data_IF_736937191812
#
_entry.id   IF_736937191812
#
_cell.length_a   1.000
_cell.length_b   1.000
_cell.length_c   1.000
_cell.angle_alpha   90.00
_cell.angle_beta   90.00
_cell.angle_gamma   90.00
#
_symmetry.space_group_name_H-M   'P 1'
#
loop_
_entity.id
_entity.type
_entity.pdbx_description
1 polymer ?
#
# COMPACT_ATOMS: atom_id res chain seq x y z
N UNK A 1 -19.39 13.41 -4.14
CA UNK A 1 -19.22 13.08 -2.34
C UNK A 1 -19.97 11.56 -2.35
N UNK A 2 -20.04 10.56 -3.74
CA UNK A 2 -19.74 9.09 -2.94
C UNK A 2 -18.49 8.86 -3.30
N UNK A 3 -17.12 9.74 -3.28
CA UNK A 3 -15.79 8.81 -3.84
C UNK A 3 -15.29 8.99 -2.28
N UNK A 4 -15.83 10.11 -1.36
CA UNK A 4 -15.21 9.90 -0.18
C UNK A 4 -15.63 9.08 0.59
N UNK A 5 -16.48 8.53 0.37
CA UNK A 5 -16.73 7.11 1.75
C UNK A 5 -16.34 6.28 1.61
N UNK A 6 -15.09 5.79 0.60
CA UNK A 6 -14.11 4.43 0.72
C UNK A 6 -12.81 4.66 1.31
N UNK A 7 -12.31 6.20 1.06
CA UNK A 7 -10.53 5.99 1.24
C UNK A 7 -10.32 6.54 2.99
N UNK A 8 -11.58 7.02 3.49
CA UNK A 8 -11.47 7.39 5.10
C UNK A 8 -11.19 5.95 6.36
N UNK A 9 -12.15 5.31 5.82
CA UNK A 9 -11.87 3.66 6.26
C UNK A 9 -10.14 3.30 5.86
N UNK A 10 -9.55 3.69 4.95
CA UNK A 10 -8.18 2.80 4.86
C UNK A 10 -7.14 3.94 5.13
N UNK A 11 -7.10 5.30 5.20
CA UNK A 11 -6.47 6.45 6.29
C UNK A 11 -7.17 6.31 8.10
N UNK A 12 -8.25 5.76 8.20
CA UNK A 12 -8.11 5.69 9.79
C UNK A 12 -7.42 4.60 9.97
N UNK A 13 -7.46 3.52 9.03
CA UNK A 13 -6.59 2.26 9.36
C UNK A 13 -5.24 2.43 9.32
N UNK A 14 -4.77 2.90 8.49
CA UNK A 14 -3.33 3.18 8.20
C UNK A 14 -2.53 4.28 9.44
N UNK A 15 -3.44 5.20 9.48
CA UNK A 15 -2.92 5.93 10.76
C UNK A 15 -2.37 5.08 12.14
N UNK A 16 -3.75 4.50 12.50
CA UNK A 16 -4.05 3.41 13.40
C UNK A 16 -2.73 2.56 13.64
N UNK A 17 -2.61 1.87 12.47
CA UNK A 17 -1.24 1.05 12.18
C UNK A 17 0.25 1.41 12.13
N UNK A 18 0.24 3.09 11.58
CA UNK A 18 1.09 3.62 12.02
C UNK A 18 1.61 3.83 13.08
N UNK A 19 0.31 4.19 14.43
CA UNK A 19 0.65 4.38 15.51
C UNK A 19 1.38 3.39 16.26
N UNK A 20 0.65 2.01 15.83
CA UNK A 20 1.14 0.62 16.44
C UNK A 20 2.52 0.42 16.03
N UNK A 21 2.92 0.39 14.79
CA UNK A 21 4.41 0.13 14.36
C UNK A 21 5.36 1.17 15.00
N UNK A 22 5.01 2.82 15.00
CA UNK A 22 5.64 3.69 15.92
C UNK A 22 6.26 3.06 17.59
N UNK A 23 5.02 2.51 17.86
CA UNK A 23 5.18 2.31 19.17
C UNK A 23 5.91 0.63 19.45
N UNK A 24 6.43 0.42 18.33
CA UNK A 24 7.85 -0.75 18.67
C UNK A 24 6.92 -2.26 19.00
N UNK A 25 5.39 -2.28 19.23
CA UNK A 25 4.74 -3.14 19.23
C UNK A 25 4.45 -4.37 17.88
N UNK A 26 5.33 -5.11 17.67
CA UNK A 26 5.87 -6.15 16.85
C UNK A 26 4.67 -7.18 16.43
N UNK A 27 3.81 -7.29 17.35
CA UNK A 27 3.32 -8.47 17.58
C UNK A 27 2.35 -9.07 16.56
N UNK A 28 1.73 -8.30 15.64
CA UNK A 28 1.13 -8.83 14.41
C UNK A 28 1.09 -7.75 13.22
N UNK A 29 1.99 -7.81 12.51
CA UNK A 29 2.10 -6.73 11.15
C UNK A 29 1.46 -7.37 10.21
N UNK A 30 0.49 -8.28 10.64
CA UNK A 30 -0.08 -9.25 9.65
C UNK A 30 -1.63 -8.06 9.00
N UNK A 31 -2.06 -7.61 10.21
CA UNK A 31 -3.21 -6.58 10.11
C UNK A 31 -2.44 -4.92 9.19
N UNK A 32 -1.45 -4.85 9.38
CA UNK A 32 -1.00 -3.88 8.41
C UNK A 32 -0.90 -4.44 7.35
N UNK A 33 -0.51 -5.26 6.89
CA UNK A 33 -0.12 -5.57 4.89
C UNK A 33 -1.73 -5.60 4.74
N UNK A 34 -2.47 -6.59 5.43
CA UNK A 34 -3.73 -6.72 4.88
C UNK A 34 -4.58 -5.46 4.49
N UNK A 35 -4.83 -4.32 5.11
CA UNK A 35 -4.83 -3.19 5.07
C UNK A 35 -4.50 -2.34 4.21
N UNK A 36 -2.95 -2.82 3.64
CA UNK A 36 -2.60 -2.41 2.63
C UNK A 36 -2.34 -2.56 0.69
N UNK A 37 -2.88 -4.05 1.28
CA UNK A 37 -3.59 -4.53 0.03
C UNK A 37 -5.22 -4.26 -0.23
N UNK A 38 -5.81 -4.14 1.12
CA UNK A 38 -7.01 -3.46 0.55
C UNK A 38 -6.83 -2.11 0.42
N UNK A 39 -5.93 -1.13 0.54
CA UNK A 39 -5.73 0.04 0.26
C UNK A 39 -5.54 -0.13 -1.62
N UNK A 40 -4.33 -0.39 -1.66
CA UNK A 40 -4.19 -1.07 -3.21
C UNK A 40 -5.01 -0.93 -4.10
N UNK A 41 -6.11 -2.59 -3.96
CA UNK A 41 -6.91 -2.77 -4.43
C UNK A 41 -8.01 -1.25 -4.32
N UNK A 42 -8.12 -0.77 -3.43
CA UNK A 42 -9.06 0.06 -3.65
C UNK A 42 -8.50 2.10 -4.81
N UNK A 43 -7.28 1.82 -4.43
CA UNK A 43 -6.41 3.16 -5.64
C UNK A 43 -6.57 2.65 -6.93
N UNK A 44 -6.66 1.31 -7.14
CA UNK A 44 -7.37 0.57 -8.75
C UNK A 44 -8.46 0.82 -9.35
N UNK A 45 -9.52 0.66 -8.52
CA UNK A 45 -10.64 1.41 -8.30
C UNK A 45 -10.91 2.63 -8.60
N UNK A 46 -9.60 3.83 -8.37
CA UNK A 46 -9.71 5.08 -8.71
C UNK A 46 -9.09 5.40 -9.52
N UNK A 47 -8.20 4.64 -10.64
CA UNK A 47 -7.33 4.51 -11.28
C UNK A 47 -6.22 5.45 -10.93
N UNK A 48 -5.70 4.96 -9.39
CA UNK A 48 -4.90 5.83 -8.81
C UNK A 48 -3.35 4.72 -9.08
N UNK A 49 -2.89 4.13 -10.41
CA UNK A 49 -2.49 3.56 -10.74
C UNK A 49 -0.76 3.23 -10.03
N UNK A 50 -0.52 4.57 -10.29
CA UNK A 50 0.85 4.89 -9.77
C UNK A 50 1.04 4.32 -7.79
N UNK A 51 -0.13 4.98 -7.38
CA UNK A 51 0.15 4.42 -5.59
C UNK A 51 -0.45 3.27 -5.70
N UNK A 52 -0.82 2.32 -6.06
CA UNK A 52 -1.08 0.80 -6.20
C UNK A 52 -0.01 0.21 -6.61
N UNK A 53 0.98 0.29 -7.49
CA UNK A 53 1.79 0.14 -7.52
C UNK A 53 3.02 0.42 -6.52
N UNK A 54 2.89 1.28 -6.36
CA UNK A 54 4.03 1.53 -5.20
C UNK A 54 3.89 0.87 -3.89
N UNK A 55 2.64 0.37 -3.37
CA UNK A 55 2.19 -0.31 -2.27
C UNK A 55 2.44 -1.53 -2.59
N UNK A 56 2.21 -2.10 -3.55
CA UNK A 56 1.99 -3.59 -4.14
C UNK A 56 3.54 -4.04 -4.20
N UNK A 57 4.14 -3.26 -4.78
CA UNK A 57 5.85 -3.70 -4.88
C UNK A 57 6.54 -3.91 -3.56
N UNK A 58 6.16 -2.71 -2.58
CA UNK A 58 6.37 -2.57 -1.48
C UNK A 58 6.13 -3.84 -0.67
N UNK A 59 5.02 -4.02 -0.67
CA UNK A 59 4.29 -5.80 -0.13
C UNK A 59 5.04 -6.98 -0.70
N UNK A 60 5.16 -7.05 -1.93
CA UNK A 60 5.94 -7.78 -2.99
C UNK A 60 7.21 -8.36 -2.39
N UNK A 61 8.28 -7.08 -1.81
CA UNK A 61 9.74 -7.36 -2.07
C UNK A 61 9.41 -7.93 0.11
N UNK A 62 8.69 -6.73 0.99
CA UNK A 62 9.10 -6.52 2.10
C UNK A 62 9.26 -8.29 2.79
N UNK A 63 10.22 -8.40 3.99
CA UNK A 63 9.98 -9.61 4.50
C UNK A 63 9.38 -10.25 5.43
N UNK A 64 8.77 -8.65 6.27
CA UNK A 64 7.75 -8.93 7.36
C UNK A 64 6.12 -9.93 7.04
N UNK A 65 6.07 -9.60 5.51
CA UNK A 65 4.52 -10.22 5.04
C UNK A 65 4.57 -11.52 5.33
N UNK A 66 3.39 -12.08 5.46
CA UNK A 66 3.19 -13.22 5.41
C UNK A 66 3.01 -13.90 4.21
N UNK A 67 3.38 -15.28 3.91
CA UNK A 67 3.62 -16.23 2.56
C UNK A 67 1.92 -15.80 1.81
N UNK A 68 0.90 -16.28 2.28
CA UNK A 68 -0.18 -16.02 2.00
C UNK A 68 -0.51 -14.29 0.91
N UNK A 69 -0.36 -13.74 2.40
CA UNK A 69 -0.84 -11.77 1.93
C UNK A 69 0.43 -11.49 0.67
N UNK A 70 1.53 -12.01 0.24
CA UNK A 70 2.53 -12.03 -0.59
C UNK A 70 1.81 -12.24 -1.88
N UNK A 71 1.45 -13.59 -1.83
CA UNK A 71 0.75 -14.28 -2.97
C UNK A 71 -0.35 -13.08 -3.21
N UNK A 72 -1.57 -12.70 -2.55
CA UNK A 72 -2.04 -12.03 -2.42
C UNK A 72 -1.82 -10.73 -3.47
N UNK A 73 -0.91 -9.98 -3.04
CA UNK A 73 -0.47 -8.62 -3.42
C UNK A 73 0.12 -8.84 -4.82
N UNK A 74 1.07 -10.00 -5.07
CA UNK A 74 1.69 -10.57 -6.06
C UNK A 74 0.96 -10.93 -7.27
N UNK A 75 -0.48 -11.79 -7.01
CA UNK A 75 -1.59 -11.67 -8.12
C UNK A 75 -1.69 -10.44 -8.43
N UNK A 76 -2.04 -9.29 -7.76
CA UNK A 76 -2.51 -8.17 -7.88
C UNK A 76 -1.34 -7.32 -8.80
N UNK A 77 -0.36 -7.11 -8.40
CA UNK A 77 0.74 -6.79 -8.71
C UNK A 77 1.16 -7.23 -10.10
N UNK A 78 0.94 -8.37 -10.66
CA UNK A 78 1.09 -8.93 -12.14
C UNK A 78 0.59 -9.02 -12.56
N UNK A 79 -0.91 -8.33 -12.50
CA UNK A 79 -2.36 -8.39 -13.15
C UNK A 79 -1.86 -7.01 -13.89
N UNK A 80 -1.54 -5.93 -12.48
CA UNK A 80 -1.40 -4.52 -12.55
C UNK A 80 -0.65 -4.04 -13.81
N UNK A 81 0.97 -5.01 -14.01
CA UNK A 81 2.15 -5.02 -14.43
C UNK A 81 2.05 -4.90 -15.61
N UNK A 82 0.47 -6.37 -16.29
CA UNK A 82 0.62 -6.48 -17.72
C UNK A 82 -0.50 -5.49 -17.79
N UNK A 83 -0.94 -4.23 -17.42
CA UNK A 83 -2.09 -3.26 -17.79
C UNK A 83 -1.59 -1.86 -18.24
N UNK A 84 -0.37 -1.87 -17.17
CA UNK A 84 -0.09 -0.44 -16.88
C UNK A 84 1.68 0.02 -17.73
N UNK A 85 1.59 1.22 -18.04
CA UNK A 85 3.47 1.79 -18.77
C UNK A 85 4.43 1.14 -17.61
N UNK A 86 5.07 0.41 -18.46
CA UNK A 86 6.60 -0.31 -17.83
C UNK A 86 7.34 0.60 -16.95
N UNK A 87 7.69 2.37 -17.29
CA UNK A 87 7.84 3.00 -15.87
C UNK A 87 7.51 3.21 -14.96
N UNK A 88 6.25 3.54 -14.52
CA UNK A 88 5.44 2.92 -13.28
C UNK A 88 6.04 2.03 -12.34
N UNK A 89 6.09 0.54 -13.19
CA UNK A 89 5.95 -0.75 -12.42
C UNK A 89 8.00 -0.03 -11.95
N UNK A 90 8.60 -0.30 -12.74
CA UNK A 90 9.79 0.58 -12.68
C UNK A 90 10.26 1.05 -11.44
N UNK A 91 9.45 2.12 -11.42
CA UNK A 91 9.28 3.34 -10.36
C UNK A 91 9.38 2.97 -9.00
N UNK A 92 8.02 2.28 -9.29
CA UNK A 92 7.33 1.41 -8.03
C UNK A 92 8.32 0.59 -7.32
N UNK A 93 8.85 -0.36 -8.13
CA UNK A 93 10.12 -1.36 -7.84
C UNK A 93 11.30 -0.45 -7.26
N UNK A 94 11.87 0.67 -7.90
CA UNK A 94 12.54 1.25 -7.17
C UNK A 94 12.51 2.19 -5.83
N UNK A 95 11.35 2.73 -5.68
CA UNK A 95 10.66 2.94 -4.36
C UNK A 95 10.65 2.05 -3.49
N UNK A 96 10.46 0.60 -2.92
CA UNK A 96 10.34 -0.13 -2.37
C UNK A 96 11.68 -0.39 -2.08
N UNK A 97 13.06 -0.36 -3.37
CA UNK A 97 13.87 -0.64 -2.78
C UNK A 97 14.59 0.54 -1.79
N UNK A 98 14.86 0.08 -0.70
CA UNK A 98 14.62 0.65 0.88
C UNK A 98 13.96 1.84 1.53
N UNK A 99 12.75 1.34 1.15
CA UNK A 99 11.82 1.66 2.15
C UNK A 99 11.27 0.48 3.42
N UNK A 100 11.04 0.88 4.68
CA UNK A 100 10.63 0.52 5.41
C UNK A 100 8.94 0.68 5.49
N UNK A 101 8.21 -0.29 6.62
CA UNK A 101 7.11 -0.28 6.87
C UNK A 101 6.68 1.02 7.27
N UNK A 102 7.44 1.75 8.69
CA UNK A 102 6.84 2.52 8.77
C UNK A 102 6.96 3.83 8.06
N UNK A 103 8.10 3.94 7.45
CA UNK A 103 8.42 5.13 6.05
C UNK A 103 7.26 4.78 4.44
N UNK A 104 6.76 3.76 4.46
CA UNK A 104 5.80 3.52 3.39
C UNK A 104 4.63 3.92 4.34
N UNK A 105 4.10 3.67 5.34
CA UNK A 105 2.83 3.90 6.27
C UNK A 105 3.02 5.94 5.56
N UNK A 106 3.71 6.46 5.97
CA UNK A 106 4.11 7.74 5.92
C UNK A 106 3.59 8.49 4.51
N UNK A 107 4.56 7.82 4.24
CA UNK A 107 4.54 8.05 2.45
C UNK A 107 2.94 7.91 1.78
N UNK A 108 2.27 6.81 2.20
CA UNK A 108 0.73 6.46 1.98
C UNK A 108 -0.03 7.73 2.71
N UNK A 109 0.03 8.20 3.93
CA UNK A 109 -0.71 8.79 4.66
C UNK A 109 -0.34 10.07 3.79
N UNK A 110 0.66 10.58 3.85
CA UNK A 110 0.94 12.39 3.39
C UNK A 110 -0.08 12.17 1.32
N UNK A 111 -0.08 11.39 0.71
CA UNK A 111 -0.54 10.90 -0.72
C UNK A 111 -2.08 10.85 -0.28
N UNK A 112 -2.33 10.50 0.65
CA UNK A 112 -4.27 10.73 0.74
C UNK A 112 -4.46 12.22 1.29
N UNK A 113 -3.25 13.01 2.52
CA UNK A 113 -3.67 14.02 2.29
C UNK A 113 -3.47 14.70 1.16
N UNK A 114 -2.84 14.91 0.02
CA UNK A 114 -2.53 15.93 -0.59
C UNK A 114 -3.79 15.39 -1.46
N UNK A 115 -4.27 14.04 -1.79
CA UNK A 115 -5.34 13.93 -2.66
C UNK A 115 -6.53 14.87 -2.00
N UNK A 116 -7.08 14.79 -0.92
CA UNK A 116 -7.99 15.18 0.48
C UNK A 116 -7.89 16.36 -0.19
N UNK A 117 -7.34 17.25 -0.26
CA UNK A 117 -6.84 18.91 -0.12
C UNK A 117 -7.73 19.37 -1.32
#
# INVERSE_FOLDING_TARGET
MAELMRVAPAKDALESLRAVEASGRSDDHGEVYAAMIVFAAACLERDMQQTAADTLAFLVQDAGISAAQREEAAEIFDELESRICPRVILDARALADGMDLLTMLEYLLDLIELETT
#
